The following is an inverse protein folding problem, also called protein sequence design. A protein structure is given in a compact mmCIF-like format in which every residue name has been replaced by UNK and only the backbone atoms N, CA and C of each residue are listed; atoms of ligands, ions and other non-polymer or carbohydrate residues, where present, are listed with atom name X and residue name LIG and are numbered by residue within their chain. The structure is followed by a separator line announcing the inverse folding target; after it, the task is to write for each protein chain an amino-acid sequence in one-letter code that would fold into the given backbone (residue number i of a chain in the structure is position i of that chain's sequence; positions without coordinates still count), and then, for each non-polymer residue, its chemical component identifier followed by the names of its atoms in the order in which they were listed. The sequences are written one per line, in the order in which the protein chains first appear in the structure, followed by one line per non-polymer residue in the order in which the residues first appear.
data_IF_144639498888
#
_entry.id   IF_144639498888
#
_cell.length_a   1.000
_cell.length_b   1.000
_cell.length_c   1.000
_cell.angle_alpha   90.00
_cell.angle_beta   90.00
_cell.angle_gamma   90.00
#
_symmetry.space_group_name_H-M   'P 1'
#
loop_
_entity.id
_entity.type
_entity.pdbx_description
1 polymer ?
#
# COMPACT_ATOMS: atom_id res chain seq x y z
N UNK A 1 -22.91 -6.41 -7.87
CA UNK A 1 -21.47 -5.84 -7.83
C UNK A 1 -21.54 -4.64 -9.01
N UNK A 2 -21.32 -3.38 -8.18
CA UNK A 2 -21.06 -2.97 -9.58
C UNK A 2 -19.78 -2.57 -10.31
N UNK A 3 -19.15 -3.70 -11.33
CA UNK A 3 -18.61 -4.10 -12.08
C UNK A 3 -18.05 -3.07 -13.03
N UNK A 4 -18.34 -2.21 -13.03
CA UNK A 4 -18.64 -0.87 -14.30
C UNK A 4 -18.22 0.63 -13.72
N UNK A 5 -17.44 0.79 -12.71
CA UNK A 5 -17.52 1.93 -12.52
C UNK A 5 -16.14 2.62 -12.69
N UNK A 6 -14.73 2.00 -13.47
CA UNK A 6 -13.72 2.11 -13.14
C UNK A 6 -12.88 1.91 -14.63
N UNK A 7 -12.21 2.38 -14.95
CA UNK A 7 -11.92 2.31 -16.33
C UNK A 7 -10.37 2.74 -16.91
N UNK A 8 -9.06 1.59 -17.22
CA UNK A 8 -8.17 2.66 -17.37
C UNK A 8 -6.99 1.69 -16.14
N UNK A 9 -5.74 2.70 -16.13
CA UNK A 9 -5.02 2.13 -15.23
C UNK A 9 -5.69 1.60 -13.61
N UNK A 10 -6.50 2.62 -13.44
CA UNK A 10 -7.36 2.65 -11.83
C UNK A 10 -7.98 1.18 -11.71
N UNK A 11 -8.43 0.94 -12.91
CA UNK A 11 -9.18 -0.67 -13.01
C UNK A 11 -8.28 -1.48 -13.02
N UNK A 12 -7.03 -1.59 -13.59
CA UNK A 12 -5.96 -2.22 -13.55
C UNK A 12 -5.61 -2.51 -11.91
N UNK A 13 -5.23 -1.54 -11.48
CA UNK A 13 -4.96 -1.42 -9.99
C UNK A 13 -5.82 -2.15 -8.80
N UNK A 14 -7.07 -1.41 -9.47
CA UNK A 14 -8.23 -2.84 -8.23
C UNK A 14 -7.89 -3.57 -8.30
N UNK A 15 -8.20 -4.39 -10.03
CA UNK A 15 -8.12 -6.11 -9.97
C UNK A 15 -6.92 -6.87 -9.87
N UNK A 16 -5.66 -5.94 -9.58
CA UNK A 16 -4.47 -6.58 -8.97
C UNK A 16 -4.79 -6.57 -7.47
N UNK A 17 -5.50 -5.91 -6.74
CA UNK A 17 -5.70 -5.12 -5.59
C UNK A 17 -6.73 -6.76 -5.10
N UNK A 18 -7.79 -6.71 -5.51
CA UNK A 18 -8.94 -7.80 -5.41
C UNK A 18 -8.27 -9.43 -5.84
N UNK A 19 -7.65 -9.76 -6.07
CA UNK A 19 -6.63 -10.67 -6.48
C UNK A 19 -5.97 -10.87 -5.12
N UNK A 20 -4.81 -10.08 -4.99
CA UNK A 20 -3.94 -9.81 -3.94
C UNK A 20 -2.77 -10.79 -3.81
N UNK A 21 -2.08 -11.25 -4.73
CA UNK A 21 -1.22 -12.82 -4.91
C UNK A 21 -0.08 -11.29 -4.77
N UNK A 22 1.00 -11.91 -4.18
CA UNK A 22 2.43 -11.51 -3.97
C UNK A 22 2.81 -10.12 -4.61
N UNK A 23 2.65 -11.01 -6.39
CA UNK A 23 3.01 -10.49 -7.87
C UNK A 23 2.12 -9.20 -8.06
N UNK A 24 0.66 -9.13 -7.74
CA UNK A 24 -0.01 -8.32 -8.16
C UNK A 24 -0.04 -7.12 -6.97
N UNK A 25 0.26 -7.30 -5.55
CA UNK A 25 0.75 -6.58 -4.64
C UNK A 25 2.65 -5.87 -5.07
N UNK A 26 3.12 -6.62 -5.67
CA UNK A 26 4.16 -6.06 -6.42
C UNK A 26 4.04 -4.91 -7.66
N UNK A 27 3.53 -5.43 -8.24
CA UNK A 27 3.13 -4.20 -9.24
C UNK A 27 2.22 -3.32 -8.93
N UNK A 28 1.34 -3.00 -8.06
CA UNK A 28 0.64 -2.00 -7.41
C UNK A 28 1.79 -0.91 -6.95
N UNK A 29 3.00 -1.69 -5.82
CA UNK A 29 3.75 -1.00 -5.07
C UNK A 29 4.73 -0.68 -6.61
N UNK A 30 5.00 -1.06 -7.40
CA UNK A 30 6.18 -0.70 -8.75
C UNK A 30 5.98 0.80 -9.03
N UNK A 31 4.18 1.04 -9.29
CA UNK A 31 4.00 2.16 -9.48
C UNK A 31 4.39 3.82 -8.42
N UNK A 32 5.04 3.18 -7.22
CA UNK A 32 5.32 4.17 -5.77
C UNK A 32 7.27 4.58 -6.04
N UNK A 33 6.90 5.52 -6.94
CA UNK A 33 8.58 6.09 -7.51
C UNK A 33 8.63 7.54 -7.08
N UNK A 34 10.29 7.81 -6.98
CA UNK A 34 10.10 9.58 -7.15
C UNK A 34 9.38 10.39 -8.04
N UNK A 35 9.10 9.68 -9.46
CA UNK A 35 8.70 10.37 -10.16
C UNK A 35 7.12 10.07 -10.43
N UNK A 36 6.12 9.84 -9.29
CA UNK A 36 4.83 9.21 -9.29
C UNK A 36 4.24 10.29 -9.09
N UNK A 37 2.87 10.61 -9.94
CA UNK A 37 2.39 11.86 -9.80
C UNK A 37 1.41 11.89 -8.78
N UNK A 38 0.74 12.92 -8.28
CA UNK A 38 -0.10 12.67 -7.12
C UNK A 38 -1.02 12.01 -7.36
N UNK A 39 -1.62 11.94 -8.16
CA UNK A 39 -3.13 11.28 -8.72
C UNK A 39 -2.57 9.91 -9.15
N UNK A 40 -1.35 9.06 -9.50
CA UNK A 40 -0.64 7.92 -9.10
C UNK A 40 -1.03 7.46 -7.74
N UNK A 41 -0.59 8.48 -7.23
CA UNK A 41 -0.09 7.99 -5.95
C UNK A 41 -1.52 7.83 -4.88
N UNK A 42 -2.43 8.41 -5.49
CA UNK A 42 -3.98 8.01 -4.74
C UNK A 42 -4.63 7.04 -5.55
N UNK A 43 -4.18 6.81 -6.73
CA UNK A 43 -4.94 5.61 -6.74
C UNK A 43 -4.08 4.12 -6.43
N UNK A 44 -2.63 4.45 -6.15
CA UNK A 44 -2.50 3.22 -5.43
C UNK A 44 -2.64 3.25 -4.13
N UNK A 45 -2.72 4.41 -3.38
CA UNK A 45 -3.67 4.41 -1.84
C UNK A 45 -4.45 3.53 -1.86
N UNK A 46 -5.55 3.66 -2.89
CA UNK A 46 -7.10 3.60 -3.17
C UNK A 46 -7.00 1.80 -3.35
N UNK A 47 -6.17 1.18 -4.32
CA UNK A 47 -5.95 -0.03 -4.73
C UNK A 47 -5.35 -0.58 -3.49
N UNK A 48 -4.59 -0.47 -3.17
CA UNK A 48 -3.82 -1.33 -1.69
C UNK A 48 -5.23 -1.02 -0.52
N UNK A 49 -5.72 -0.49 -0.49
CA UNK A 49 -6.91 -0.57 0.76
C UNK A 49 -8.11 -1.55 0.32
N UNK A 50 -8.30 -2.16 -0.71
CA UNK A 50 -8.38 -2.94 -1.11
C UNK A 50 -8.47 -4.12 -0.84
N UNK A 51 -6.60 -4.48 -0.87
CA UNK A 51 -6.06 -5.69 -0.52
C UNK A 51 -6.76 -5.95 0.95
N UNK A 52 -7.40 -7.67 1.30
CA UNK A 52 -7.80 -7.97 2.27
C UNK A 52 -7.06 -9.14 2.23
N UNK A 53 -6.90 -9.94 1.76
CA UNK A 53 -6.33 -11.45 1.97
C UNK A 53 -5.26 -11.47 2.76
N UNK A 54 -4.65 -12.41 3.31
CA UNK A 54 -3.72 -12.36 4.04
C UNK A 54 -1.98 -12.65 3.22
N UNK A 55 -2.09 -12.82 1.91
CA UNK A 55 -0.76 -12.90 1.25
C UNK A 55 -0.53 -11.65 0.90
N UNK A 56 -1.81 -10.82 0.48
CA UNK A 56 -1.36 -9.42 0.17
C UNK A 56 -0.98 -8.34 1.08
N UNK A 57 -1.87 -8.98 2.37
CA UNK A 57 -1.23 -8.42 3.40
C UNK A 57 0.17 -8.38 3.78
N UNK A 58 0.89 -9.77 4.06
CA UNK A 58 2.29 -10.06 3.92
C UNK A 58 2.36 -9.83 3.40
N UNK A 59 2.41 -9.58 1.83
CA UNK A 59 3.18 -8.78 0.93
C UNK A 59 3.32 -6.97 1.35
N UNK A 60 2.14 -6.14 1.36
CA UNK A 60 2.40 -4.85 1.98
C UNK A 60 3.31 -4.91 2.71
N UNK A 61 3.42 -5.78 4.26
CA UNK A 61 4.27 -5.86 5.71
C UNK A 61 5.79 -6.15 4.83
N UNK A 62 5.94 -6.69 3.70
CA UNK A 62 7.47 -6.71 3.45
C UNK A 62 7.82 -5.59 2.81
N UNK A 63 7.12 -4.23 2.57
CA UNK A 63 7.24 -3.02 1.69
C UNK A 63 7.76 -2.42 2.92
N UNK A 64 6.67 -2.14 4.62
CA UNK A 64 6.96 -1.69 4.78
C UNK A 64 8.07 -1.72 5.40
N UNK A 65 9.22 -2.83 5.80
CA UNK A 65 10.16 -3.22 6.48
C UNK A 65 11.66 -2.86 5.08
N UNK A 66 11.22 -3.28 3.74
CA UNK A 66 12.58 -3.78 2.64
C UNK A 66 11.92 -2.47 2.15
N UNK A 67 10.83 -1.94 1.80
CA UNK A 67 10.76 -0.83 0.27
C UNK A 67 11.36 0.57 0.43
N UNK A 68 11.42 0.91 -0.67
CA UNK A 68 11.62 2.61 -1.20
C UNK A 68 11.08 3.36 0.45
N UNK A 69 11.49 4.75 0.79
CA UNK A 69 10.79 5.43 1.87
C UNK A 69 9.57 6.01 1.34
N UNK A 70 9.15 6.60 -0.04
CA UNK A 70 7.40 6.61 -0.67
C UNK A 70 7.03 5.01 -0.53
N UNK A 71 7.57 3.82 -0.81
CA UNK A 71 6.56 2.46 -0.57
C UNK A 71 6.48 2.27 1.00
N UNK A 72 7.52 2.58 2.20
CA UNK A 72 6.87 2.21 3.32
C UNK A 72 5.79 3.29 3.38
N UNK A 73 5.90 4.77 3.29
CA UNK A 73 5.02 5.41 3.85
C UNK A 73 3.84 5.28 3.46
N UNK A 74 3.47 4.30 2.31
CA UNK A 74 1.82 3.96 1.94
C UNK A 74 1.43 2.45 2.59
N UNK A 75 2.94 1.91 2.80
CA UNK A 75 2.53 0.57 3.71
C UNK A 75 2.61 0.69 5.40
N UNK A 76 2.40 1.65 5.62
CA UNK A 76 2.99 1.97 6.73
C UNK A 76 0.82 2.78 7.16
N UNK A 77 0.41 3.66 5.85
CA UNK A 77 -1.17 4.06 6.02
C UNK A 77 -2.00 3.21 5.89
N UNK A 78 -1.26 1.97 4.82
CA UNK A 78 -2.94 0.62 4.98
C UNK A 78 -2.83 0.12 6.45
N UNK A 79 -1.54 -0.20 6.88
CA UNK A 79 -1.86 -0.90 8.30
C UNK A 79 -2.20 0.39 9.30
N UNK A 80 -2.30 1.98 9.49
CA UNK A 80 -2.65 2.39 9.75
C UNK A 80 -4.29 2.60 9.88
N UNK A 81 -4.62 2.62 8.76
CA UNK A 81 -5.98 2.26 8.63
C UNK A 81 -6.64 1.31 8.74
N UNK A 82 -6.01 0.03 8.82
CA UNK A 82 -6.74 -1.31 9.81
C UNK A 82 -6.59 -1.31 10.88
N UNK A 83 -6.01 -0.45 11.58
CA UNK A 83 -5.66 -0.52 13.27
C UNK A 83 -4.50 -1.57 13.27
N UNK A 84 -3.54 -2.10 12.88
CA UNK A 84 -2.77 -2.91 13.11
C UNK A 84 -0.92 -2.25 13.41
N UNK A 85 -1.09 -1.69 14.32
CA UNK A 85 -0.18 -0.64 14.51
C UNK A 85 1.04 -1.32 15.29
N UNK A 86 1.39 -2.55 15.70
CA UNK A 86 2.61 -3.42 15.84
C UNK A 86 3.49 -3.22 14.74
N UNK A 87 3.13 -3.31 13.62
CA UNK A 87 4.06 -3.15 12.56
C UNK A 87 4.69 -2.18 12.28
N UNK A 88 3.61 -1.32 12.69
CA UNK A 88 4.31 0.16 12.61
C UNK A 88 5.26 0.86 13.46
N UNK A 89 4.48 0.35 14.55
CA UNK A 89 5.80 0.55 15.46
C UNK A 89 6.88 0.16 15.64
N UNK A 90 6.85 -1.29 15.03
CA UNK A 90 8.08 -1.30 15.21
C UNK A 90 8.92 -1.26 14.10
N UNK A 91 8.72 -0.38 12.75
CA UNK A 91 9.15 0.01 11.50
C UNK A 91 9.56 1.91 11.72
N UNK A 92 8.63 2.08 12.71
CA UNK A 92 9.35 3.50 13.53
C UNK A 92 10.77 3.23 14.39
N UNK A 93 10.44 2.03 15.22
CA UNK A 93 11.47 2.01 16.08
C UNK A 93 12.93 2.01 15.74
N UNK A 94 12.66 0.64 14.43
CA UNK A 94 14.53 0.62 13.08
C UNK A 94 14.19 1.79 12.70
N UNK A 95 13.93 2.67 12.66
CA UNK A 95 13.97 3.70 11.80
C UNK A 95 13.68 4.38 10.59
N UNK A 96 12.64 3.39 9.82
CA UNK A 96 12.49 3.10 8.74
C UNK A 96 11.05 3.93 8.33
N UNK A 97 10.39 4.47 9.08
CA UNK A 97 9.84 5.76 9.00
C UNK A 97 9.70 6.36 10.09
N UNK A 98 9.26 8.12 9.53
CA UNK A 98 9.36 8.83 10.66
C UNK A 98 8.14 9.01 11.86
N UNK A 99 7.90 9.76 12.39
CA UNK A 99 7.03 9.58 13.49
C UNK A 99 5.48 10.20 13.05
N UNK A 100 6.04 11.23 11.83
CA UNK A 100 4.78 11.86 11.52
C UNK A 100 3.75 10.45 11.09
N UNK A 101 4.47 10.07 10.13
CA UNK A 101 4.04 8.70 9.11
C UNK A 101 3.12 7.63 10.09
N UNK A 102 4.19 7.36 11.16
CA UNK A 102 3.98 6.61 12.04
C UNK A 102 2.16 6.86 12.71
N UNK A 103 2.29 7.87 13.18
CA UNK A 103 1.08 8.68 14.07
C UNK A 103 0.32 9.20 13.43
N UNK A 104 0.10 9.14 12.00
CA UNK A 104 -0.50 9.59 10.64
C UNK A 104 -2.07 8.66 10.86
N UNK A 105 -3.14 9.60 11.24
CA UNK A 105 -4.53 8.94 11.53
C UNK A 105 -5.29 9.46 10.62
#
# INVERSE_FOLDING_TARGET
MPGTLFTGHLKDLIDYAESGSESDVDTIFSNLTKESSFAETRFVDFALSLVSNPEGKNRIKHYLFKGTQIQRNYACLFFNRLGEYQDVEKAYHEGLIDEIQAFSR
#
